data_IF_215283754524
#
_entry.id   IF_215283754524
#
_cell.length_a   1.000
_cell.length_b   1.000
_cell.length_c   1.000
_cell.angle_alpha   90.00
_cell.angle_beta   90.00
_cell.angle_gamma   90.00
#
_symmetry.space_group_name_H-M   'P 1'
#
loop_
_entity.id
_entity.type
_entity.pdbx_description
1 polymer ?
#
# COMPACT_ATOMS: atom_id res chain seq x y z
N UNK A 1 -15.74 -3.49 2.32
CA UNK A 1 -14.24 -3.09 2.86
C UNK A 1 -14.00 -2.57 0.37
N UNK A 2 -13.24 -1.85 0.68
CA UNK A 2 -13.06 -1.63 -1.14
C UNK A 2 -11.51 -1.52 -0.92
N UNK A 3 -10.33 -1.82 -1.68
CA UNK A 3 -9.41 -2.12 -1.86
C UNK A 3 -8.98 -1.72 -2.89
N UNK A 4 -7.77 -0.23 -2.83
CA UNK A 4 -7.37 0.03 -4.43
C UNK A 4 -5.92 -0.39 -3.91
N UNK A 5 -5.28 -0.74 -4.82
CA UNK A 5 -3.78 -1.17 -5.56
C UNK A 5 -3.49 0.19 -6.10
N UNK A 6 -2.75 0.64 -5.56
CA UNK A 6 -2.05 1.90 -6.84
C UNK A 6 -0.42 1.71 -6.96
N UNK A 7 0.00 1.71 -8.50
CA UNK A 7 1.32 1.67 -8.73
C UNK A 7 1.88 3.04 -9.77
N UNK A 8 2.63 3.88 -8.44
CA UNK A 8 3.22 4.89 -8.96
C UNK A 8 4.57 5.02 -9.78
N UNK A 9 4.76 3.29 -10.20
CA UNK A 9 6.34 3.51 -10.85
C UNK A 9 6.30 4.12 -12.06
N UNK A 10 7.38 5.06 -12.98
CA UNK A 10 7.28 5.98 -13.85
C UNK A 10 7.40 5.01 -14.86
N UNK A 11 6.96 5.43 -16.22
CA UNK A 11 6.95 4.78 -17.70
C UNK A 11 8.79 4.34 -18.03
N UNK A 12 9.80 4.94 -17.53
CA UNK A 12 11.04 5.15 -17.47
C UNK A 12 11.89 3.93 -16.86
N UNK A 13 11.23 3.42 -15.61
CA UNK A 13 11.66 2.38 -14.84
C UNK A 13 11.51 1.22 -15.38
N UNK A 14 12.47 0.29 -15.20
CA UNK A 14 12.85 -1.16 -15.99
C UNK A 14 11.80 -1.71 -14.50
N UNK A 15 11.53 -1.37 -14.01
CA UNK A 15 10.10 -1.96 -12.89
C UNK A 15 8.69 -1.48 -13.29
N UNK A 16 8.99 -1.36 -14.39
CA UNK A 16 7.37 -0.41 -15.40
C UNK A 16 6.74 -1.36 -15.59
N UNK A 17 5.48 -1.96 -15.42
CA UNK A 17 4.99 -2.56 -16.36
C UNK A 17 3.27 -1.94 -16.92
N UNK A 18 3.27 -2.39 -18.36
CA UNK A 18 1.94 -1.91 -18.79
C UNK A 18 0.87 -2.65 -18.24
N UNK A 19 -0.42 -1.90 -18.31
CA UNK A 19 -1.37 -2.41 -17.26
C UNK A 19 -1.76 -3.77 -17.59
N UNK A 20 -1.64 -4.68 -18.53
CA UNK A 20 -2.32 -5.39 -19.10
C UNK A 20 -1.22 -6.92 -18.51
N UNK A 21 0.07 -6.31 -18.21
CA UNK A 21 1.17 -7.10 -17.84
C UNK A 21 1.16 -7.15 -16.11
N UNK A 22 0.89 -5.71 -15.81
CA UNK A 22 0.85 -5.60 -14.31
C UNK A 22 -0.56 -6.19 -13.87
N UNK A 23 -1.91 -6.56 -14.58
CA UNK A 23 -2.90 -7.23 -13.67
C UNK A 23 -2.61 -8.65 -14.31
N UNK A 24 -1.79 -8.70 -15.14
CA UNK A 24 -0.95 -10.47 -14.95
C UNK A 24 -0.20 -10.59 -13.62
N UNK A 25 0.47 -9.41 -13.18
CA UNK A 25 1.84 -9.97 -12.36
C UNK A 25 0.29 -10.12 -11.05
N UNK A 26 -0.36 -9.14 -10.87
CA UNK A 26 -1.39 -9.42 -9.69
C UNK A 26 -1.97 -10.50 -9.75
N UNK A 27 -2.54 -11.39 -11.29
CA UNK A 27 -3.08 -12.47 -10.84
C UNK A 27 -2.46 -13.71 -10.73
N UNK A 28 -1.24 -13.46 -10.99
CA UNK A 28 -0.09 -14.68 -10.56
C UNK A 28 0.46 -14.51 -8.97
N UNK A 29 0.54 -13.25 -8.57
CA UNK A 29 0.35 -12.98 -6.51
C UNK A 29 -0.72 -13.49 -5.68
N UNK A 30 -1.45 -13.67 -6.80
CA UNK A 30 -2.77 -14.40 -6.04
C UNK A 30 -3.81 -13.27 -5.45
N UNK A 31 -3.44 -11.50 -5.85
CA UNK A 31 -3.88 -10.46 -5.14
C UNK A 31 -5.13 -10.07 -5.76
N UNK A 32 -6.03 -9.87 -4.81
CA UNK A 32 -7.26 -9.51 -5.20
C UNK A 32 -8.02 -8.03 -4.56
N UNK A 33 -7.02 -7.35 -4.80
CA UNK A 33 -7.79 -5.45 -4.56
C UNK A 33 -8.91 -5.59 -5.67
N UNK A 34 -10.05 -4.72 -4.65
CA UNK A 34 -11.23 -4.01 -5.69
C UNK A 34 -10.87 -3.41 -6.90
N UNK A 35 -9.68 -2.67 -7.34
CA UNK A 35 -9.19 -2.27 -8.24
C UNK A 35 -8.00 -2.00 -8.66
N UNK A 36 -6.62 -1.71 -9.06
CA UNK A 36 -5.54 -1.77 -9.84
C UNK A 36 -5.52 -0.32 -10.65
N UNK A 37 -4.95 0.59 -10.18
CA UNK A 37 -4.69 1.80 -10.79
C UNK A 37 -3.35 2.28 -10.94
N UNK A 38 -2.84 2.73 -12.12
CA UNK A 38 -1.58 3.04 -12.33
C UNK A 38 -1.64 4.36 -12.35
N UNK A 39 -0.53 5.21 -11.56
CA UNK A 39 -0.52 6.79 -11.34
C UNK A 39 1.10 6.75 -12.13
N UNK A 40 1.20 6.58 -12.90
CA UNK A 40 2.60 6.86 -13.68
C UNK A 40 3.40 8.39 -13.96
N UNK A 41 2.42 9.12 -13.23
CA UNK A 41 2.53 10.88 -13.40
C UNK A 41 3.00 11.32 -11.64
N UNK A 42 2.95 9.79 -10.56
CA UNK A 42 3.14 9.84 -8.93
C UNK A 42 2.21 10.73 -8.73
N UNK A 43 0.92 11.82 -8.91
CA UNK A 43 0.44 12.47 -8.24
C UNK A 43 -0.68 12.26 -7.16
N UNK A 44 -0.83 10.82 -7.25
CA UNK A 44 -1.70 10.41 -6.15
C UNK A 44 -0.53 9.91 -5.16
N UNK A 45 0.46 9.12 -5.47
CA UNK A 45 1.88 8.50 -4.43
C UNK A 45 2.19 9.62 -3.90
N UNK A 46 2.27 10.74 -4.48
CA UNK A 46 2.80 12.27 -3.88
C UNK A 46 2.24 12.83 -2.57
N UNK A 47 1.05 12.90 -3.01
CA UNK A 47 -0.20 13.55 -2.62
C UNK A 47 -0.67 12.43 -0.70
N UNK A 48 -0.50 11.36 -0.80
CA UNK A 48 -0.89 10.47 0.42
C UNK A 48 1.01 10.49 0.71
N UNK A 49 2.03 10.79 0.23
CA UNK A 49 3.65 10.73 0.87
C UNK A 49 3.74 9.62 0.70
N UNK A 50 3.55 8.77 -0.16
CA UNK A 50 3.68 7.73 -0.29
C UNK A 50 5.43 7.32 -0.60
N UNK A 51 5.93 6.43 0.19
CA UNK A 51 7.32 6.38 -0.28
C UNK A 51 8.42 4.55 -0.46
N UNK A 52 7.46 4.16 0.01
CA UNK A 52 7.47 2.81 -0.38
C UNK A 52 6.43 1.98 -0.75
N UNK A 53 7.06 0.46 -1.33
CA UNK A 53 6.18 -0.27 -1.41
C UNK A 53 6.65 -1.49 -0.38
N UNK A 54 5.29 -1.95 -0.32
CA UNK A 54 4.10 -1.29 0.34
C UNK A 54 4.29 0.02 1.56
N UNK A 55 3.23 0.56 0.85
CA UNK A 55 3.02 2.23 1.87
C UNK A 55 1.27 1.66 1.96
N UNK A 56 0.66 1.35 3.58
CA UNK A 56 -0.58 1.23 3.73
C UNK A 56 -1.39 2.71 4.07
N UNK A 57 -2.49 2.60 3.91
CA UNK A 57 -3.35 3.55 3.94
C UNK A 57 -5.13 3.13 4.38
N UNK A 58 -5.61 3.69 5.61
CA UNK A 58 -6.86 3.50 6.01
C UNK A 58 -7.59 4.55 5.73
N UNK A 59 -8.79 5.06 5.05
CA UNK A 59 -10.13 5.96 4.70
C UNK A 59 -11.10 4.83 5.95
N UNK A 60 -11.40 6.24 6.16
CA UNK A 60 -13.09 6.20 7.05
C UNK A 60 -13.95 6.38 6.10
N UNK A 61 -14.86 6.26 6.31
CA UNK A 61 -16.47 6.83 5.35
C UNK A 61 -16.57 8.12 5.33
N UNK A 62 -16.41 8.72 6.12
CA UNK A 62 -16.13 10.23 5.93
C UNK A 62 -14.61 11.08 4.92
N UNK A 63 -14.10 9.65 4.51
CA UNK A 63 -13.08 10.46 3.70
C UNK A 63 -11.85 10.81 4.50
N UNK A 64 -11.69 10.41 6.12
CA UNK A 64 -10.45 10.84 6.64
C UNK A 64 -9.73 9.26 6.54
N UNK A 65 -8.37 10.26 6.51
CA UNK A 65 -7.24 9.40 6.73
C UNK A 65 -6.41 9.12 7.94
N UNK A 66 -7.32 7.37 8.81
CA UNK A 66 -7.26 7.24 9.83
C UNK A 66 -5.64 5.84 9.97
N UNK A 67 -5.21 5.84 9.05
CA UNK A 67 -3.92 5.18 9.06
C UNK A 67 -3.27 5.21 8.14
N UNK A 68 -1.80 5.31 8.21
CA UNK A 68 -0.75 5.63 7.25
C UNK A 68 0.26 4.53 8.10
N UNK A 69 1.05 3.71 7.23
CA UNK A 69 2.15 3.11 7.56
C UNK A 69 2.76 1.58 6.78
N UNK A 70 3.34 1.19 7.56
CA UNK A 70 3.42 -0.49 7.11
C UNK A 70 2.62 -1.92 7.62
N UNK A 71 2.83 -2.67 6.50
CA UNK A 71 1.64 -3.91 6.61
C UNK A 71 1.51 -4.58 7.70
N UNK A 72 2.89 -4.41 8.54
CA UNK A 72 2.70 -5.02 10.02
C UNK A 72 4.34 -4.52 10.93
N UNK A 73 4.56 -5.23 11.52
CA UNK A 73 6.23 -5.18 12.80
C UNK A 73 7.13 -5.50 12.74
N UNK A 74 7.09 -6.45 11.26
CA UNK A 74 8.51 -7.18 10.98
C UNK A 74 9.14 -6.29 9.53
N UNK A 75 10.05 -5.90 9.13
CA UNK A 75 10.23 -5.51 7.41
C UNK A 75 11.09 -6.84 6.88
N UNK A 76 10.34 -8.00 7.10
CA UNK A 76 11.21 -9.12 6.28
C UNK A 76 10.18 -9.81 4.87
N UNK A 77 10.92 -10.34 4.06
CA UNK A 77 10.55 -10.70 2.92
C UNK A 77 10.16 -12.63 3.37
N UNK A 78 10.46 -12.72 4.51
CA UNK A 78 10.72 -14.82 4.84
C UNK A 78 9.32 -14.62 5.53
N UNK A 79 8.78 -15.78 4.75
CA UNK A 79 7.02 -16.56 5.06
C UNK A 79 7.56 -16.72 6.84
N UNK A 80 8.12 -16.89 7.08
CA UNK A 80 8.14 -17.90 8.69
C UNK A 80 8.14 -16.98 9.77
N UNK A 81 8.21 -15.04 9.30
CA UNK A 81 8.28 -14.02 10.30
C UNK A 81 6.87 -13.15 10.20
N UNK A 82 5.89 -14.04 9.01
CA UNK A 82 4.37 -13.32 9.39
C UNK A 82 3.86 -13.94 10.47
N UNK A 83 3.98 -15.17 10.78
CA UNK A 83 3.24 -15.05 12.30
C UNK A 83 3.88 -14.37 13.72
N UNK A 84 4.77 -14.21 13.42
CA UNK A 84 5.75 -13.43 14.51
C UNK A 84 5.33 -11.56 14.51
N UNK A 85 4.81 -11.37 12.80
CA UNK A 85 4.56 -10.04 13.21
C UNK A 85 3.45 -9.29 13.07
N UNK A 86 3.19 -8.07 13.99
CA UNK A 86 1.63 -7.97 14.42
C UNK A 86 0.85 -6.99 13.42
N UNK A 87 -0.14 -7.54 12.64
CA UNK A 87 0.06 -7.09 11.15
C UNK A 87 -1.24 -5.59 11.71
N UNK A 88 -0.80 -4.49 11.46
CA UNK A 88 -1.01 -3.34 11.62
C UNK A 88 -2.13 -3.16 10.72
N UNK A 89 -2.48 -3.24 9.18
CA UNK A 89 -3.43 -3.09 8.69
C UNK A 89 -4.40 -3.96 9.35
N UNK A 90 -4.86 -5.48 9.57
CA UNK A 90 -6.15 -5.76 10.04
C UNK A 90 -6.22 -5.15 11.11
N UNK A 91 -5.39 -5.01 12.29
CA UNK A 91 -5.80 -4.40 13.61
C UNK A 91 -6.53 -3.35 13.45
N UNK A 92 -5.97 -2.29 12.28
CA UNK A 92 -7.14 -1.05 11.89
C UNK A 92 -8.33 -1.09 11.33
N UNK A 93 -7.95 -1.95 10.79
CA UNK A 93 -9.30 -2.10 9.94
C UNK A 93 -10.80 -2.55 11.26
N UNK A 94 -10.25 -3.75 12.15
CA UNK A 94 -11.20 -4.59 13.35
C UNK A 94 -11.62 -3.05 14.04
N UNK A 95 -10.49 -2.10 14.56
CA UNK A 95 -11.00 -1.00 14.83
C UNK A 95 -11.98 -0.27 14.66
N UNK A 96 -11.71 0.55 13.08
CA UNK A 96 -12.20 1.29 12.24
C UNK A 96 -13.86 0.35 11.85
N UNK A 97 -14.05 -0.76 11.18
CA UNK A 97 -15.63 -1.38 11.81
C UNK A 97 -15.71 -1.68 12.93
N UNK A 98 -15.95 -1.66 13.84
CA UNK A 98 -16.06 -1.61 15.16
C UNK A 98 -16.58 -0.09 16.07
N UNK A 99 -16.25 0.96 15.03
CA UNK A 99 -16.21 2.01 15.27
C UNK A 99 -15.70 2.99 16.32
N UNK A 100 -14.57 2.04 16.46
CA UNK A 100 -13.20 2.58 17.97
C UNK A 100 -11.95 3.22 16.60
N UNK A 101 -11.34 4.25 18.04
CA UNK A 101 -10.19 4.88 17.39
C UNK A 101 -9.18 3.87 16.76
N UNK A 102 -8.60 3.73 15.67
CA UNK A 102 -7.33 3.23 15.44
C UNK A 102 -6.50 3.26 16.50
N UNK A 103 -5.77 2.41 17.17
CA UNK A 103 -4.69 2.37 18.41
C UNK A 103 -3.27 2.77 17.86
N UNK A 104 -3.35 2.69 16.64
CA UNK A 104 -1.39 2.67 16.03
C UNK A 104 -2.07 3.03 14.93
N UNK A 105 -2.08 5.01 14.99
CA UNK A 105 -2.94 5.21 13.45
C UNK A 105 -1.53 5.37 12.62
N UNK A 106 -0.03 5.66 13.03
CA UNK A 106 1.02 5.74 11.98
C UNK A 106 2.18 4.93 12.57
N UNK A 107 2.41 4.05 11.63
CA UNK A 107 3.53 3.10 11.47
C UNK A 107 4.87 3.35 11.13
N UNK A 108 5.82 2.64 10.74
CA UNK A 108 6.90 3.15 10.13
C UNK A 108 6.63 2.06 8.16
N UNK A 109 6.78 2.58 7.16
CA UNK A 109 6.29 1.94 6.10
C UNK A 109 8.18 1.39 5.86
N UNK A 110 7.76 -0.24 5.39
CA UNK A 110 9.18 -0.70 4.54
C UNK A 110 9.00 -1.10 3.52
N UNK A 111 10.03 -1.48 2.72
CA UNK A 111 9.91 -2.20 1.44
C UNK A 111 10.36 -1.39 0.47
N UNK A 112 10.80 -1.89 -0.50
CA UNK A 112 11.56 -1.07 -2.12
C UNK A 112 11.13 0.58 -2.03
N UNK A 113 11.87 1.32 -2.19
CA UNK A 113 11.34 2.83 -2.53
C UNK A 113 10.61 2.66 -4.06
N UNK A 114 9.45 3.62 -3.99
CA UNK A 114 8.98 3.85 -4.98
C UNK A 114 9.24 4.27 -6.24
N UNK A 115 9.51 4.12 -7.41
CA UNK A 115 10.46 4.61 -8.32
C UNK A 115 9.18 5.63 -9.50
N UNK A 116 9.21 6.92 -8.60
CA UNK A 116 8.86 8.02 -9.14
C UNK A 116 9.83 9.07 -10.45
N UNK A 117 8.91 9.52 -11.04
CA UNK A 117 9.24 10.25 -12.09
C UNK A 117 9.97 11.42 -11.35
N UNK A 118 11.32 11.86 -11.95
CA UNK A 118 12.40 13.02 -11.16
C UNK A 118 11.78 13.88 -11.69
N UNK A 119 11.36 15.01 -10.92
CA UNK A 119 10.79 16.34 -11.01
C UNK A 119 11.71 17.21 -11.93
N UNK A 120 11.19 17.82 -12.94
CA UNK A 120 12.21 17.89 -14.42
C UNK A 120 12.60 19.63 -14.02
#
# INVERSE_FOLDING_TARGET
MVWLSVNSTEKASVDYLAPAQLAAWFTERKAVPTALLLDEEGTAGHAYGARTTPHLYIVDPKGTLVYAGGIDSIPSARPADIPKATNYVKAGLADALAGKPIATATTQPYGCSIKYKSPA
#
